data_IF_471976923027
#
_entry.id   IF_471976923027
#
_cell.length_a   1.000
_cell.length_b   1.000
_cell.length_c   1.000
_cell.angle_alpha   90.00
_cell.angle_beta   90.00
_cell.angle_gamma   90.00
#
_symmetry.space_group_name_H-M   'P 1'
#
loop_
_entity.id
_entity.type
_entity.pdbx_description
1 polymer ?
#
# COMPACT_ATOMS: atom_id res chain seq x y z
N UNK A 1 -0.09 -30.26 3.04
CA UNK A 1 -1.27 -30.44 1.75
C UNK A 1 -1.13 -29.45 0.08
N UNK A 2 -1.87 -30.46 -0.61
CA UNK A 2 -1.96 -29.41 -1.90
C UNK A 2 -3.37 -28.94 -1.75
N UNK A 3 -3.43 -27.94 -2.67
CA UNK A 3 -4.14 -26.79 -2.57
C UNK A 3 -5.19 -27.33 -3.47
N UNK A 4 -6.57 -27.60 -3.07
CA UNK A 4 -7.72 -28.36 -3.58
C UNK A 4 -9.37 -27.35 -3.86
N UNK A 5 -9.05 -26.68 -5.31
CA UNK A 5 -9.78 -25.79 -5.34
C UNK A 5 -11.34 -26.68 -5.63
N UNK A 6 -12.60 -26.79 -5.19
CA UNK A 6 -13.49 -27.23 -5.52
C UNK A 6 -14.79 -26.10 -6.51
N UNK A 7 -13.96 -24.90 -6.93
CA UNK A 7 -14.22 -24.24 -7.52
C UNK A 7 -14.62 -24.87 -9.23
N UNK A 8 -15.73 -24.70 -10.39
CA UNK A 8 -15.10 -24.61 -11.03
C UNK A 8 -14.91 -23.66 -11.85
N UNK A 9 -15.13 -22.43 -11.53
CA UNK A 9 -14.65 -20.70 -12.54
C UNK A 9 -13.23 -20.82 -12.10
N UNK A 10 -12.73 -20.92 -10.72
CA UNK A 10 -11.60 -20.92 -10.60
C UNK A 10 -10.58 -21.90 -11.20
N UNK A 11 -11.51 -23.33 -11.57
CA UNK A 11 -10.39 -23.94 -12.43
C UNK A 11 -10.93 -23.42 -13.58
N UNK A 12 -11.54 -23.16 -14.39
CA UNK A 12 -11.69 -22.75 -15.96
C UNK A 12 -10.73 -21.09 -15.99
N UNK A 13 -10.43 -20.57 -14.96
CA UNK A 13 -9.29 -19.32 -14.96
C UNK A 13 -8.38 -19.85 -15.05
N UNK A 14 -8.35 -20.90 -14.58
CA UNK A 14 -6.49 -21.55 -14.27
C UNK A 14 -6.02 -21.90 -15.38
N UNK A 15 -7.06 -22.75 -15.82
CA UNK A 15 -6.87 -23.26 -17.41
C UNK A 15 -7.06 -22.06 -18.53
N UNK A 16 -7.33 -21.09 -18.59
CA UNK A 16 -7.78 -19.99 -19.52
C UNK A 16 -5.84 -19.40 -19.73
N UNK A 17 -5.69 -19.23 -18.14
CA UNK A 17 -4.75 -18.07 -17.96
C UNK A 17 -3.44 -19.23 -18.11
N UNK A 18 -3.33 -20.45 -17.84
CA UNK A 18 -2.00 -21.51 -18.13
C UNK A 18 -2.11 -21.62 -19.43
N UNK A 19 -2.90 -21.65 -20.24
CA UNK A 19 -3.23 -21.92 -22.02
C UNK A 19 -2.50 -20.39 -22.43
N UNK A 20 -3.16 -19.21 -22.07
CA UNK A 20 -2.32 -18.11 -22.62
C UNK A 20 -0.91 -17.59 -22.28
N UNK A 21 -0.53 -18.49 -20.98
CA UNK A 21 1.04 -18.14 -20.53
C UNK A 21 1.89 -19.76 -21.37
N UNK A 22 1.15 -20.62 -21.75
CA UNK A 22 2.15 -21.66 -22.28
C UNK A 22 2.77 -22.79 -20.94
N UNK A 23 1.89 -22.57 -19.90
CA UNK A 23 1.98 -23.34 -18.91
C UNK A 23 1.67 -24.22 -17.63
N UNK A 24 1.90 -24.69 -16.88
CA UNK A 24 0.60 -25.48 -16.12
C UNK A 24 -0.38 -25.10 -15.10
N UNK A 25 -1.43 -25.21 -15.12
CA UNK A 25 -2.48 -24.82 -14.06
C UNK A 25 -1.96 -24.25 -12.75
N UNK A 26 -1.09 -25.28 -12.37
CA UNK A 26 -0.53 -24.75 -10.84
C UNK A 26 0.72 -23.87 -10.98
N UNK A 27 1.32 -23.72 -12.41
CA UNK A 27 2.10 -22.72 -12.26
C UNK A 27 1.82 -21.18 -12.09
N UNK A 28 0.57 -20.91 -12.91
CA UNK A 28 -0.32 -20.11 -13.49
C UNK A 28 -0.96 -19.31 -12.38
N UNK A 29 -1.44 -20.52 -11.30
CA UNK A 29 -2.32 -20.34 -9.72
C UNK A 29 -0.73 -19.65 -9.11
N UNK A 30 0.38 -20.14 -9.20
CA UNK A 30 1.42 -19.75 -8.40
C UNK A 30 1.81 -18.65 -8.83
N UNK A 31 2.10 -17.95 -9.69
CA UNK A 31 2.33 -16.69 -9.98
C UNK A 31 1.32 -15.58 -9.76
N UNK A 32 0.10 -16.33 -10.21
CA UNK A 32 -1.43 -15.12 -10.23
C UNK A 32 -1.10 -14.89 -8.38
N UNK A 33 -0.85 -15.87 -7.66
CA UNK A 33 -0.53 -15.22 -6.09
C UNK A 33 0.28 -14.92 -5.35
N UNK A 34 1.65 -14.80 -5.99
CA UNK A 34 2.53 -14.25 -5.68
C UNK A 34 2.43 -12.60 -6.77
N UNK A 35 1.96 -12.60 -7.22
CA UNK A 35 1.50 -11.21 -8.01
C UNK A 35 0.49 -10.29 -6.89
N UNK A 36 -0.97 -11.02 -6.94
CA UNK A 36 -1.24 -10.84 -5.52
C UNK A 36 -1.02 -10.40 -4.41
N UNK A 37 -0.05 -11.21 -3.70
CA UNK A 37 0.57 -10.77 -2.71
C UNK A 37 1.67 -9.61 -2.89
N UNK A 38 1.84 -9.54 -3.60
CA UNK A 38 3.41 -7.88 -4.33
C UNK A 38 2.22 -6.81 -4.23
N UNK A 39 1.31 -6.73 -4.97
CA UNK A 39 0.28 -5.87 -4.66
C UNK A 39 -0.26 -5.52 -3.37
N UNK A 40 -0.91 -6.66 -2.72
CA UNK A 40 -1.43 -6.08 -1.12
C UNK A 40 0.06 -5.82 -0.15
N UNK A 41 0.94 -6.28 -0.26
CA UNK A 41 2.15 -5.94 0.63
C UNK A 41 2.54 -4.21 -0.05
N UNK A 42 2.43 -3.66 -1.32
CA UNK A 42 2.75 -2.53 -1.66
C UNK A 42 1.46 -1.61 -0.98
N UNK A 43 0.30 -1.78 -1.16
CA UNK A 43 -0.72 -1.24 -0.62
C UNK A 43 -0.34 -1.00 1.09
N UNK A 44 -0.04 -2.05 1.81
CA UNK A 44 0.08 -2.38 3.09
C UNK A 44 1.06 -1.41 3.37
N UNK A 45 2.53 -1.42 2.67
CA UNK A 45 3.41 -0.85 3.13
C UNK A 45 3.39 0.91 3.07
N UNK A 46 2.17 1.58 1.86
CA UNK A 46 2.20 2.71 1.39
C UNK A 46 0.77 3.51 2.96
N UNK A 47 0.28 2.50 3.29
CA UNK A 47 -0.71 2.78 4.06
C UNK A 47 -0.22 2.98 5.48
N UNK A 48 0.52 1.89 6.17
CA UNK A 48 1.71 1.94 7.20
C UNK A 48 2.50 3.05 6.97
N UNK A 49 3.38 3.43 5.93
CA UNK A 49 4.04 4.76 5.86
C UNK A 49 3.16 6.15 6.18
N UNK A 50 1.92 6.03 5.90
CA UNK A 50 1.28 7.47 6.45
C UNK A 50 0.52 7.32 7.32
N UNK A 51 0.41 6.03 8.20
CA UNK A 51 -0.19 5.67 9.48
C UNK A 51 1.45 6.08 10.09
N UNK A 52 1.91 5.82 9.96
CA UNK A 52 3.81 5.94 11.06
C UNK A 52 3.60 7.74 10.74
N UNK A 53 3.58 8.70 9.49
CA UNK A 53 4.15 9.84 9.28
C UNK A 53 3.05 10.69 10.13
N UNK A 54 1.87 9.85 10.48
CA UNK A 54 0.78 11.02 10.82
C UNK A 54 1.62 10.68 12.23
N UNK A 55 0.91 9.78 13.05
CA UNK A 55 1.39 9.39 14.35
C UNK A 55 2.90 9.98 14.75
N UNK A 56 3.88 10.25 13.96
CA UNK A 56 4.90 11.31 14.21
C UNK A 56 4.83 12.46 14.36
N UNK A 57 3.93 12.88 12.97
CA UNK A 57 3.52 14.19 13.55
C UNK A 57 2.85 14.90 14.78
N UNK A 58 1.42 13.89 15.16
CA UNK A 58 0.88 14.08 16.15
C UNK A 58 1.36 13.83 17.31
N UNK A 59 2.35 12.96 17.76
CA UNK A 59 3.12 12.45 19.20
C UNK A 59 3.89 13.25 19.35
N UNK A 60 4.65 12.98 18.25
CA UNK A 60 6.35 13.94 18.49
C UNK A 60 6.41 15.10 18.08
N UNK A 61 6.05 15.93 16.59
CA UNK A 61 6.02 17.15 16.43
C UNK A 61 4.85 17.70 16.82
N UNK A 62 3.89 17.81 16.74
CA UNK A 62 2.54 18.57 17.40
C UNK A 62 2.79 19.01 18.48
N UNK A 63 3.25 18.61 19.94
CA UNK A 63 3.26 18.86 21.18
C UNK A 63 4.69 19.84 21.44
N UNK A 64 5.65 20.00 20.24
CA UNK A 64 6.34 21.03 20.32
C UNK A 64 6.20 22.15 19.54
N UNK A 65 5.07 22.59 18.93
CA UNK A 65 4.97 23.45 18.27
C UNK A 65 4.31 24.71 19.47
N UNK A 66 4.70 25.98 19.87
CA UNK A 66 4.09 26.87 20.73
C UNK A 66 2.66 27.24 20.66
N UNK A 67 2.05 26.83 21.95
CA UNK A 67 0.72 27.18 21.80
C UNK A 67 0.29 28.51 21.11
N UNK A 68 0.82 30.00 21.09
CA UNK A 68 0.99 30.73 20.89
C UNK A 68 0.53 31.04 18.95
N UNK A 69 1.34 30.02 18.15
CA UNK A 69 1.52 30.00 17.32
C UNK A 69 0.41 28.91 16.57
N UNK A 70 -0.04 27.55 17.16
CA UNK A 70 -1.17 26.99 16.98
C UNK A 70 -2.60 27.82 16.20
N UNK A 71 -2.74 27.05 15.14
CA UNK A 71 -3.98 27.48 13.84
C UNK A 71 -3.53 28.93 13.70
N UNK A 72 -2.91 29.20 13.73
CA UNK A 72 -2.32 30.72 12.79
C UNK A 72 -1.66 30.13 11.53
N UNK A 73 -2.79 31.05 10.54
CA UNK A 73 -1.46 31.04 8.87
C UNK A 73 -0.66 31.07 8.95
N UNK A 74 0.46 31.05 8.20
CA UNK A 74 2.08 31.85 7.79
C UNK A 74 1.29 32.54 6.51
N UNK A 75 1.43 33.54 6.56
CA UNK A 75 1.40 34.65 5.33
C UNK A 75 2.84 33.75 4.14
N UNK A 76 2.48 34.45 3.20
CA UNK A 76 3.47 34.23 1.88
C UNK A 76 4.55 35.24 2.32
N UNK A 77 4.58 36.12 3.05
CA UNK A 77 6.05 36.44 2.90
C UNK A 77 6.68 36.26 4.49
N UNK A 78 6.39 35.41 4.99
CA UNK A 78 6.44 34.65 6.20
C UNK A 78 6.83 33.17 5.62
N UNK A 79 6.60 32.57 5.26
CA UNK A 79 6.58 31.00 4.38
C UNK A 79 7.84 31.61 3.50
N UNK A 80 8.43 32.56 2.60
CA UNK A 80 9.03 32.99 1.64
C UNK A 80 10.85 33.23 2.69
N UNK A 81 10.43 33.73 3.56
CA UNK A 81 11.18 33.64 4.71
C UNK A 81 12.17 32.49 5.67
N UNK A 82 11.10 31.59 5.79
CA UNK A 82 11.10 30.90 6.27
C UNK A 82 11.70 29.30 5.28
N UNK A 83 11.30 29.29 4.28
CA UNK A 83 12.08 28.12 3.33
C UNK A 83 12.85 28.85 2.01
N UNK A 84 13.47 29.79 2.41
CA UNK A 84 14.43 30.98 0.99
C UNK A 84 13.71 30.58 0.02
#
# INVERSE_FOLDING_TARGET
MALNIKDAETERLATEVAAMAGETKTRAVKVALEERRSRLVRKQGAQDRGDRLQRFLEEELWPQIPPEVRGRPISKEEREEILG
#
